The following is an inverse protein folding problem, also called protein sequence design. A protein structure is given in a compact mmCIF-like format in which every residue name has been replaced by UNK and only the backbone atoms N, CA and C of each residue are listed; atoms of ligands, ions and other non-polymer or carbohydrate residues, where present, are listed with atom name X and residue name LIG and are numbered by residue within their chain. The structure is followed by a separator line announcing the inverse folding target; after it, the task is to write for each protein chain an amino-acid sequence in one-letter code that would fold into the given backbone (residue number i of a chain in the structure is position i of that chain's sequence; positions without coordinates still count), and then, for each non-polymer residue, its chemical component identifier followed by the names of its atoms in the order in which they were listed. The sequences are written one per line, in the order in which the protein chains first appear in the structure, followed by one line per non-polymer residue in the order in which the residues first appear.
data_IF_991814312826
#
_entry.id   IF_991814312826
#
_cell.length_a   1.000
_cell.length_b   1.000
_cell.length_c   1.000
_cell.angle_alpha   90.00
_cell.angle_beta   90.00
_cell.angle_gamma   90.00
#
_symmetry.space_group_name_H-M   'P 1'
#
loop_
_entity.id
_entity.type
_entity.pdbx_description
1 polymer ?
#
# COMPACT_ATOMS: atom_id res chain seq x y z
N UNK A 1 -0.10 -22.76 3.87
CA UNK A 1 0.35 -21.74 3.95
C UNK A 1 0.20 -21.32 3.64
N UNK A 2 0.47 -20.77 3.90
CA UNK A 2 0.83 -19.96 4.24
C UNK A 2 0.62 -19.33 3.53
N UNK A 3 0.09 -18.81 2.99
CA UNK A 3 -0.40 -17.86 2.65
C UNK A 3 -0.63 -17.02 2.75
N UNK A 4 -1.10 -16.50 3.98
CA UNK A 4 -2.17 -15.63 4.18
C UNK A 4 -1.30 -14.30 4.83
N UNK A 5 0.30 -14.85 4.91
CA UNK A 5 1.28 -13.50 5.21
C UNK A 5 1.49 -12.87 4.22
N UNK A 6 0.98 -13.07 2.91
CA UNK A 6 1.33 -12.50 1.60
C UNK A 6 0.93 -11.07 1.89
N UNK A 7 -0.03 -11.14 2.76
CA UNK A 7 -0.46 -9.48 2.29
C UNK A 7 0.73 -8.60 3.60
N UNK A 8 1.67 -8.58 3.83
CA UNK A 8 2.33 -8.01 4.38
C UNK A 8 1.90 -7.06 5.98
N UNK A 9 2.99 -6.38 6.77
CA UNK A 9 2.29 -5.83 7.88
C UNK A 9 1.81 -4.80 7.58
N UNK A 10 2.27 -3.95 6.79
CA UNK A 10 1.76 -2.77 6.62
C UNK A 10 0.57 -2.26 5.68
N UNK A 11 -0.49 -1.18 6.07
CA UNK A 11 -1.22 -1.11 5.13
C UNK A 11 -1.58 0.44 5.08
N UNK A 12 -1.81 1.26 3.48
CA UNK A 12 -2.24 2.29 3.77
C UNK A 12 -3.10 2.34 2.38
N UNK A 13 -4.75 3.22 3.52
CA UNK A 13 -5.51 3.00 2.72
C UNK A 13 -5.67 4.65 1.69
N UNK A 14 -6.13 4.85 0.64
CA UNK A 14 -5.94 6.55 0.03
C UNK A 14 -7.80 5.91 -0.49
N UNK A 15 -8.13 7.49 -0.11
CA UNK A 15 -9.67 7.59 -0.72
C UNK A 15 -9.95 8.21 -1.93
N UNK A 16 -8.71 8.92 -2.19
CA UNK A 16 -8.79 9.61 -3.22
C UNK A 16 -7.97 9.36 -4.84
N UNK A 17 -9.39 9.19 -5.06
CA UNK A 17 -9.20 8.66 -7.05
C UNK A 17 -7.97 9.10 -7.77
N UNK A 18 -7.82 10.34 -7.89
CA UNK A 18 -6.31 10.89 -8.31
C UNK A 18 -5.11 10.45 -7.76
N UNK A 19 -4.89 10.32 -6.32
CA UNK A 19 -4.22 10.47 -5.93
C UNK A 19 -3.62 8.68 -5.95
N UNK A 20 -4.76 8.01 -6.41
CA UNK A 20 -4.44 6.64 -6.38
C UNK A 20 -3.79 6.07 -7.57
N UNK A 21 -3.85 6.82 -8.72
CA UNK A 21 -3.26 6.43 -9.96
C UNK A 21 -2.03 7.07 -9.50
N UNK A 22 -1.53 7.91 -9.04
CA UNK A 22 0.07 8.71 -9.09
C UNK A 22 0.74 7.89 -8.35
N UNK A 23 -0.49 7.34 -7.02
CA UNK A 23 0.05 6.38 -5.72
C UNK A 23 0.56 4.67 -6.47
N UNK A 24 0.00 4.29 -7.43
CA UNK A 24 0.24 3.09 -7.89
C UNK A 24 1.35 3.24 -8.94
N UNK A 25 1.54 4.45 -9.79
CA UNK A 25 2.83 4.54 -10.26
C UNK A 25 4.05 4.43 -10.08
N UNK A 26 3.97 4.88 -8.94
CA UNK A 26 4.94 5.48 -7.94
C UNK A 26 5.36 3.88 -7.59
N UNK A 27 4.50 2.99 -6.89
CA UNK A 27 4.89 2.03 -6.21
C UNK A 27 5.83 1.15 -7.68
N UNK A 28 5.15 1.19 -8.27
CA UNK A 28 5.73 0.48 -9.75
C UNK A 28 6.88 0.82 -10.52
N UNK A 29 7.06 2.12 -10.08
CA UNK A 29 8.16 2.09 -10.27
C UNK A 29 9.33 2.61 -9.66
N UNK A 30 8.98 2.41 -8.07
CA UNK A 30 10.30 2.50 -7.10
C UNK A 30 10.35 1.31 -6.31
N UNK A 31 9.42 0.51 -6.66
CA UNK A 31 9.36 -1.06 -5.96
C UNK A 31 9.08 -2.14 -6.17
N UNK A 32 9.78 -3.00 -5.95
CA UNK A 32 9.46 -4.43 -6.49
C UNK A 32 8.06 -5.17 -6.51
N UNK A 33 7.72 -5.48 -7.04
CA UNK A 33 6.40 -5.86 -7.62
C UNK A 33 6.07 -6.93 -6.17
N UNK A 34 6.94 -7.88 -5.79
CA UNK A 34 7.05 -9.11 -4.90
C UNK A 34 6.63 -7.86 -3.12
N UNK A 35 7.59 -7.05 -2.73
CA UNK A 35 6.92 -5.92 -1.76
C UNK A 35 5.76 -5.32 -2.23
N UNK A 36 4.90 -5.16 -2.33
CA UNK A 36 3.82 -4.46 -2.43
C UNK A 36 2.66 -5.03 -3.48
N UNK A 37 1.44 -4.62 -3.16
CA UNK A 37 0.65 -4.91 -3.67
C UNK A 37 -0.77 -3.92 -2.94
N UNK A 38 -1.95 -3.95 -4.02
CA UNK A 38 -2.78 -3.14 -4.21
C UNK A 38 -4.07 -3.92 -4.03
N UNK A 39 -5.18 -3.47 -3.60
CA UNK A 39 -6.17 -4.25 -3.49
C UNK A 39 -7.19 -2.75 -3.89
N UNK A 40 -8.17 -2.85 -4.51
CA UNK A 40 -8.92 -1.81 -4.92
C UNK A 40 -10.79 -2.27 -4.52
N UNK A 41 -10.98 -0.83 -3.85
CA UNK A 41 -12.28 -0.91 -3.31
C UNK A 41 -13.31 0.23 -4.05
N UNK A 42 -14.48 0.51 -3.50
CA UNK A 42 -15.26 1.06 -4.36
C UNK A 42 -15.01 2.26 -3.90
N UNK A 43 -15.18 2.72 -2.79
CA UNK A 43 -14.27 3.73 -2.04
C UNK A 43 -13.23 4.29 -1.68
N UNK A 44 -12.27 3.23 -1.77
CA UNK A 44 -10.88 3.50 -1.46
C UNK A 44 -9.97 2.58 -2.35
N UNK A 45 -8.60 2.57 -1.69
CA UNK A 45 -7.58 1.79 -2.81
C UNK A 45 -6.75 1.49 -1.29
N UNK A 46 -6.61 0.43 -0.81
CA UNK A 46 -5.52 -0.29 0.41
C UNK A 46 -4.34 -0.26 -0.72
N UNK A 47 -3.12 0.19 -0.26
CA UNK A 47 -2.17 -0.14 -0.35
C UNK A 47 -1.01 -1.24 0.46
N UNK A 48 -0.40 -2.75 -0.04
CA UNK A 48 -0.22 -3.21 1.40
C UNK A 48 1.66 -3.17 1.03
N UNK A 49 2.46 -3.18 1.93
CA UNK A 49 4.18 -2.82 1.58
C UNK A 49 4.66 -3.86 2.90
N UNK A 50 5.36 -4.68 2.62
CA UNK A 50 6.62 -5.62 3.41
C UNK A 50 7.08 -4.72 4.30
N UNK A 51 7.81 -4.01 3.73
CA UNK A 51 8.68 -2.63 3.94
C UNK A 51 8.19 -1.47 4.99
N UNK A 52 8.13 -1.61 6.04
CA UNK A 52 7.37 -0.48 6.89
C UNK A 52 8.04 0.57 6.66
N UNK A 53 9.30 0.73 5.67
CA UNK A 53 9.93 1.99 5.00
C UNK A 53 8.96 2.80 4.20
N UNK A 54 8.83 1.81 3.41
CA UNK A 54 7.98 2.04 1.71
C UNK A 54 6.52 2.43 2.41
N UNK A 55 6.20 1.90 3.31
CA UNK A 55 4.61 2.10 3.52
C UNK A 55 4.69 3.50 4.31
N UNK A 56 5.75 3.96 4.96
CA UNK A 56 6.07 5.43 5.96
C UNK A 56 6.32 6.44 4.64
N UNK A 57 7.36 6.21 3.49
CA UNK A 57 7.61 7.22 2.73
C UNK A 57 6.34 7.20 1.64
N UNK A 58 5.59 6.23 1.69
CA UNK A 58 4.42 6.26 0.38
C UNK A 58 3.17 7.37 0.98
N UNK A 59 3.52 7.16 2.92
CA UNK A 59 2.04 8.20 3.46
C UNK A 59 2.95 9.16 3.11
N UNK A 60 4.26 9.72 3.49
CA UNK A 60 4.35 11.36 3.32
C UNK A 60 4.08 11.73 1.99
N UNK A 61 4.27 10.87 0.90
CA UNK A 61 3.97 11.45 -0.48
C UNK A 61 2.38 11.79 -0.55
N UNK A 62 1.69 10.51 -0.39
CA UNK A 62 0.27 10.59 -0.68
C UNK A 62 -0.33 10.79 0.63
N UNK A 63 -0.25 10.71 1.31
CA UNK A 63 -0.80 10.82 2.76
C UNK A 63 -1.81 9.45 2.79
N UNK A 64 -3.06 9.44 3.57
CA UNK A 64 -4.03 8.66 3.35
C UNK A 64 -4.01 8.17 5.00
N UNK A 65 -4.26 6.44 5.12
CA UNK A 65 -4.53 6.38 6.74
C UNK A 65 -3.69 4.56 6.53
N UNK A 66 -2.64 4.86 7.55
CA UNK A 66 -1.67 3.58 7.54
C UNK A 66 -2.43 2.69 8.75
N UNK A 67 -2.12 1.60 8.29
CA UNK A 67 -2.57 0.55 9.07
C UNK A 67 -1.60 -0.48 9.70
N UNK A 68 -1.18 -0.81 11.02
CA UNK A 68 -0.36 -1.96 10.87
C UNK A 68 -0.92 -3.24 11.07
N UNK A 69 -0.65 -4.01 9.95
CA UNK A 69 -1.62 -5.37 9.90
C UNK A 69 -1.02 -6.33 10.63
N UNK A 70 -1.76 -7.43 11.34
CA UNK A 70 -1.44 -8.38 11.79
C UNK A 70 -1.00 -8.53 13.56
N UNK A 71 -1.26 -7.38 14.27
CA UNK A 71 -1.49 -7.03 15.25
C UNK A 71 -2.50 -7.46 16.02
#
# INVERSE_FOLDING_TARGET
MIFSDSKSGHRVVIHAYKKADEAYLWCSDNLPLSEWTVVQDENAESFYFENEQHAQNFLLLFGGRYYKHGD
#
